data_IF_113023841617
#
_entry.id   IF_113023841617
#
_cell.length_a   1.000
_cell.length_b   1.000
_cell.length_c   1.000
_cell.angle_alpha   90.00
_cell.angle_beta   90.00
_cell.angle_gamma   90.00
#
_symmetry.space_group_name_H-M   'P 1'
#
loop_
_entity.id
_entity.type
_entity.pdbx_description
1 polymer ?
#
# COMPACT_ATOMS: atom_id res chain seq x y z
N UNK A 1 -4.63 21.47 16.13
CA UNK A 1 -4.47 21.58 15.01
C UNK A 1 -5.55 20.26 14.84
N UNK A 2 -6.48 19.77 13.75
CA UNK A 2 -6.86 18.67 13.79
C UNK A 2 -5.96 17.50 13.25
N UNK A 3 -5.92 16.63 13.70
CA UNK A 3 -5.29 15.34 13.12
C UNK A 3 -5.58 14.96 11.23
N UNK A 4 -4.46 15.00 10.89
CA UNK A 4 -5.32 14.67 9.53
C UNK A 4 -5.10 13.29 9.27
N UNK A 5 -6.01 12.54 8.01
CA UNK A 5 -6.50 11.55 7.89
C UNK A 5 -5.11 11.04 6.79
N UNK A 6 -5.32 9.36 7.27
CA UNK A 6 -4.14 8.16 5.88
C UNK A 6 -5.42 8.04 6.06
N UNK A 7 -5.60 7.15 4.50
CA UNK A 7 -5.90 6.21 4.15
C UNK A 7 -5.14 4.89 4.32
N UNK A 8 -6.15 3.65 4.09
CA UNK A 8 -5.02 1.92 4.70
C UNK A 8 -5.92 1.46 3.68
N UNK A 9 -5.63 1.24 2.51
CA UNK A 9 -6.07 0.49 1.17
C UNK A 9 -5.29 -1.20 1.62
N UNK A 10 -6.39 -1.93 1.75
CA UNK A 10 -5.98 -3.49 2.29
C UNK A 10 -7.01 -4.54 1.23
N UNK A 11 -6.17 -5.62 0.52
CA UNK A 11 -6.82 -6.50 -0.34
C UNK A 11 -7.96 -7.17 0.25
N UNK A 12 -9.06 -7.34 -0.33
CA UNK A 12 -10.28 -8.58 -0.48
C UNK A 12 -9.72 -9.82 -0.60
N UNK A 13 -8.92 -10.17 -1.55
CA UNK A 13 -8.72 -11.50 -2.39
C UNK A 13 -8.11 -12.13 -0.91
N UNK A 14 -8.82 -13.51 -1.16
CA UNK A 14 -7.96 -14.69 -0.37
C UNK A 14 -6.54 -15.29 -0.38
N UNK A 15 -5.95 -14.72 -1.15
CA UNK A 15 -4.34 -14.42 -0.87
C UNK A 15 -3.77 -13.58 0.02
N UNK A 16 -4.82 -12.82 0.34
CA UNK A 16 -4.86 -11.91 1.56
C UNK A 16 -3.56 -10.84 2.05
N UNK A 17 -3.76 -10.27 3.21
CA UNK A 17 -2.98 -9.34 3.27
C UNK A 17 -2.15 -9.69 4.65
N UNK A 18 -0.52 -9.65 4.36
CA UNK A 18 0.45 -9.96 5.74
C UNK A 18 -0.40 -9.02 7.16
N UNK A 19 -0.63 -9.85 8.22
CA UNK A 19 -0.72 -9.27 9.28
C UNK A 19 0.34 -8.59 9.98
N UNK A 20 1.80 -8.76 10.10
CA UNK A 20 2.59 -7.71 10.28
C UNK A 20 3.05 -6.88 9.84
N UNK A 21 2.93 -6.64 8.88
CA UNK A 21 3.24 -5.66 7.57
C UNK A 21 1.36 -4.84 7.75
N UNK A 22 0.44 -4.92 7.99
CA UNK A 22 -1.07 -4.61 8.55
C UNK A 22 -0.59 -3.76 9.93
N UNK A 23 -0.27 -4.53 10.77
CA UNK A 23 -0.15 -4.11 12.31
C UNK A 23 0.91 -3.20 12.33
N UNK A 24 1.88 -2.61 11.48
CA UNK A 24 3.36 -1.84 11.48
C UNK A 24 2.67 -0.73 10.96
N UNK A 25 2.06 -0.70 9.55
CA UNK A 25 1.23 -0.06 9.01
C UNK A 25 0.27 1.36 10.05
N UNK A 26 -1.02 0.19 10.37
CA UNK A 26 -1.51 0.83 11.34
C UNK A 26 -0.83 1.53 12.62
N UNK A 27 0.31 1.03 13.61
CA UNK A 27 0.75 1.32 14.30
C UNK A 27 1.56 2.93 14.07
N UNK A 28 2.29 2.59 13.40
CA UNK A 28 3.08 4.22 12.87
C UNK A 28 2.16 4.61 11.91
N UNK A 29 0.90 4.80 11.42
CA UNK A 29 -0.10 5.58 10.51
C UNK A 29 -0.89 6.21 11.56
N UNK A 30 -1.16 5.49 13.09
CA UNK A 30 -2.31 5.82 14.36
C UNK A 30 -1.89 6.67 14.64
N UNK A 31 -0.35 6.71 14.90
CA UNK A 31 0.16 7.92 15.94
C UNK A 31 0.02 9.26 15.24
N UNK A 32 0.25 9.22 13.86
CA UNK A 32 0.42 11.14 13.09
C UNK A 32 -1.02 11.08 12.53
N UNK A 33 -2.15 10.02 12.23
CA UNK A 33 -2.93 10.43 11.48
C UNK A 33 -4.03 10.02 11.86
N UNK A 34 -5.58 10.29 11.81
CA UNK A 34 -6.83 9.94 11.92
C UNK A 34 -6.91 8.52 10.65
N UNK A 35 -7.18 7.29 11.08
CA UNK A 35 -7.09 6.36 9.98
C UNK A 35 -8.27 5.61 9.42
N UNK A 36 -8.74 5.59 8.25
CA UNK A 36 -9.82 5.03 7.21
C UNK A 36 -8.90 3.95 6.86
N UNK A 37 -9.20 2.82 7.32
CA UNK A 37 -8.98 1.01 7.07
C UNK A 37 -10.14 0.72 5.39
N UNK A 38 -10.01 0.52 4.33
CA UNK A 38 -10.83 0.14 3.34
C UNK A 38 -10.24 -1.47 2.59
N UNK A 39 -11.20 -1.91 1.98
CA UNK A 39 -10.88 -2.45 1.17
C UNK A 39 -11.78 -2.39 -0.01
N UNK A 40 -11.78 -2.83 -1.73
CA UNK A 40 -12.68 -2.95 -2.66
C UNK A 40 -13.52 -2.65 -2.30
N UNK A 41 -14.42 -3.44 -1.66
CA UNK A 41 -15.81 -3.88 -1.27
C UNK A 41 -16.38 -3.72 0.30
N UNK A 42 -15.61 -3.12 0.97
CA UNK A 42 -15.43 -2.96 2.24
C UNK A 42 -15.95 -4.17 3.55
N UNK A 43 -15.41 -5.03 2.69
CA UNK A 43 -15.01 -6.49 3.61
C UNK A 43 -14.20 -6.39 4.25
N UNK A 44 -14.03 -7.40 5.44
CA UNK A 44 -13.09 -7.76 6.22
C UNK A 44 -11.72 -8.47 5.65
N UNK A 45 -10.27 -7.53 5.60
CA UNK A 45 -9.61 -8.47 5.00
C UNK A 45 -9.13 -9.36 5.43
N UNK A 46 -8.86 -10.74 4.45
CA UNK A 46 -8.00 -11.51 5.26
C UNK A 46 -6.47 -11.57 5.47
N UNK A 47 -6.28 -12.08 6.51
CA UNK A 47 -5.21 -11.84 7.01
C UNK A 47 -4.04 -13.31 7.18
N UNK A 48 -2.79 -12.79 6.24
CA UNK A 48 -1.95 -14.56 6.46
C UNK A 48 -0.75 -13.90 7.18
N UNK A 49 0.43 -14.89 7.38
CA UNK A 49 1.47 -15.06 8.22
C UNK A 49 1.14 -14.38 9.75
N UNK A 50 0.65 -15.08 10.08
CA UNK A 50 -0.08 -14.97 11.68
C UNK A 50 0.98 -15.70 12.34
N UNK A 51 1.00 -14.59 13.23
CA UNK A 51 1.61 -15.12 14.73
C UNK A 51 0.90 -15.01 15.95
N UNK A 52 1.01 -15.67 16.96
CA UNK A 52 0.18 -15.65 17.68
C UNK A 52 0.08 -14.14 18.47
N UNK A 53 1.37 -13.30 18.33
CA UNK A 53 1.22 -11.60 18.84
C UNK A 53 0.29 -10.99 17.74
N UNK A 54 0.42 -10.67 16.70
CA UNK A 54 -0.54 -10.19 15.59
C UNK A 54 -1.89 -10.94 15.27
N UNK A 55 -1.95 -12.23 15.59
CA UNK A 55 -3.55 -13.23 15.77
C UNK A 55 -4.42 -12.82 17.14
N UNK A 56 -3.85 -12.31 18.36
CA UNK A 56 -4.82 -11.80 19.30
C UNK A 56 -4.98 -10.47 19.04
N UNK A 57 -3.60 -9.55 18.66
CA UNK A 57 -4.10 -8.22 18.63
C UNK A 57 -5.25 -8.07 17.12
N UNK A 58 -5.27 -8.70 16.38
CA UNK A 58 -6.42 -8.32 14.92
C UNK A 58 -7.42 -8.72 15.88
N UNK A 59 -7.98 -10.37 16.75
CA UNK A 59 -9.20 -10.50 17.18
C UNK A 59 -9.56 -9.60 18.29
N UNK A 60 -8.39 -9.20 18.82
CA UNK A 60 -8.85 -7.58 20.00
C UNK A 60 -9.77 -6.56 19.29
N UNK A 61 -9.11 -6.33 17.79
CA UNK A 61 -9.74 -5.09 17.01
C UNK A 61 -11.21 -5.43 16.54
N UNK A 62 -11.24 -7.05 15.90
CA UNK A 62 -12.31 -7.05 15.57
C UNK A 62 -13.50 -7.07 16.41
N UNK A 63 -12.96 -8.06 17.89
CA UNK A 63 -13.93 -7.84 18.91
C UNK A 63 -14.59 -7.07 19.24
N UNK A 64 -13.66 -5.99 19.68
CA UNK A 64 -14.25 -4.27 20.06
C UNK A 64 -14.54 -3.90 18.33
N UNK A 65 -14.81 -4.68 17.76
CA UNK A 65 -15.33 -3.20 16.37
C UNK A 65 -14.66 -2.10 16.19
N UNK A 66 -13.18 -2.10 16.28
CA UNK A 66 -11.92 -1.22 15.89
C UNK A 66 -11.28 -1.42 14.64
N UNK A 67 -11.52 -2.54 13.85
CA UNK A 67 -11.42 -2.32 12.47
C UNK A 67 -12.35 -1.99 11.56
N UNK A 68 -13.23 -1.06 11.31
CA UNK A 68 -14.15 -0.52 10.69
C UNK A 68 -13.55 -0.46 9.00
N UNK A 69 -14.60 -1.28 8.01
CA UNK A 69 -13.85 -1.14 6.65
C UNK A 69 -15.02 -0.52 5.64
N UNK A 70 -14.26 0.38 5.19
CA UNK A 70 -14.77 1.45 4.33
C UNK A 70 -14.70 0.49 2.90
N UNK A 71 -15.91 0.85 2.03
CA UNK A 71 -15.63 0.44 0.69
C UNK A 71 -15.13 1.37 -0.72
N UNK A 72 -14.25 0.84 -1.00
CA UNK A 72 -13.52 2.00 -1.94
C UNK A 72 -14.26 2.79 -2.63
N UNK A 73 -15.40 2.36 -3.10
CA UNK A 73 -16.31 3.30 -3.89
C UNK A 73 -16.88 4.59 -2.78
N UNK A 74 -16.59 4.53 -1.98
CA UNK A 74 -16.97 5.48 -0.87
C UNK A 74 -16.03 6.25 -0.28
N UNK A 75 -14.76 6.35 -0.85
CA UNK A 75 -13.83 6.75 -0.71
C UNK A 75 -13.45 8.11 -1.13
N UNK A 76 -14.01 9.43 -0.76
CA UNK A 76 -13.28 10.38 -1.33
C UNK A 76 -11.97 11.18 -1.04
N UNK A 77 -11.05 10.70 -1.95
CA UNK A 77 -9.73 10.68 -2.12
C UNK A 77 -8.78 12.36 -1.63
N UNK A 78 -9.87 13.10 -1.70
CA UNK A 78 -9.83 14.74 -1.08
C UNK A 78 -9.65 14.77 0.48
N UNK A 79 -10.28 13.96 1.36
CA UNK A 79 -10.33 13.81 2.62
C UNK A 79 -9.37 13.20 3.22
N UNK A 80 -8.27 12.66 2.32
CA UNK A 80 -7.12 12.15 2.75
C UNK A 80 -5.67 12.80 2.54
N UNK A 81 -4.71 12.83 3.60
CA UNK A 81 -3.49 13.43 3.03
C UNK A 81 -2.39 12.45 2.76
N UNK A 82 -2.40 11.24 2.89
CA UNK A 82 -1.26 10.79 2.55
C UNK A 82 -2.53 8.94 2.31
N UNK A 83 -1.76 7.87 1.24
CA UNK A 83 -2.35 6.48 1.74
C UNK A 83 -1.50 5.50 1.92
N UNK A 84 -1.62 4.69 2.47
CA UNK A 84 -0.43 3.23 2.68
C UNK A 84 -1.37 2.13 2.11
N UNK A 85 -0.56 1.29 1.67
CA UNK A 85 -0.77 -0.20 0.75
C UNK A 85 0.24 -1.16 1.58
N UNK A 86 -0.31 -2.07 2.66
CA UNK A 86 0.77 -2.53 3.00
C UNK A 86 0.90 -4.14 2.28
N UNK A 87 2.13 -4.81 2.51
CA UNK A 87 1.93 -5.95 1.76
C UNK A 87 1.08 -6.85 2.06
N UNK A 88 0.92 -7.66 1.10
CA UNK A 88 -0.11 -8.29 0.38
C UNK A 88 0.05 -9.02 -0.59
N UNK A 89 -0.22 -10.37 -0.97
CA UNK A 89 -0.07 -11.20 -2.58
C UNK A 89 -1.57 -11.00 -2.83
N UNK A 90 -2.45 -10.92 -2.07
CA UNK A 90 -3.45 -10.27 -2.59
C UNK A 90 -4.17 -9.08 -3.44
N UNK A 91 -3.49 -7.97 -3.26
CA UNK A 91 -2.87 -6.89 -3.82
C UNK A 91 -2.78 -6.83 -5.67
N UNK A 92 -1.97 -8.11 -5.64
CA UNK A 92 -1.54 -8.43 -7.10
C UNK A 92 -2.83 -8.91 -7.56
N UNK A 93 -3.81 -9.59 -7.16
CA UNK A 93 -5.17 -9.97 -7.83
C UNK A 93 -6.71 -9.15 -8.00
N UNK A 94 -6.64 -8.36 -6.91
CA UNK A 94 -7.65 -7.54 -7.13
C UNK A 94 -7.63 -6.26 -6.88
N UNK A 95 -6.35 -5.80 -6.30
CA UNK A 95 -6.11 -3.74 -6.45
C UNK A 95 -5.01 -3.53 -7.56
N UNK A 96 -4.32 -4.52 -7.74
CA UNK A 96 -3.71 -4.05 -9.82
C UNK A 96 -4.46 -3.92 -10.42
N UNK A 97 -5.58 -4.73 -10.64
CA UNK A 97 -6.83 -4.19 -11.60
C UNK A 97 -7.93 -3.40 -10.76
N UNK A 98 -8.13 -2.38 -10.35
CA UNK A 98 -9.31 -1.94 -9.56
C UNK A 98 -9.53 -0.70 -9.83
N UNK A 99 -10.26 -0.53 -10.93
CA UNK A 99 -10.80 0.62 -11.40
C UNK A 99 -10.79 2.24 -10.38
N UNK A 100 -11.57 1.60 -9.31
CA UNK A 100 -12.09 2.52 -8.07
C UNK A 100 -10.83 2.93 -7.42
N UNK A 101 -9.63 1.92 -6.95
CA UNK A 101 -8.58 2.43 -6.69
C UNK A 101 -7.73 3.41 -7.74
N UNK A 102 -7.57 2.79 -8.47
CA UNK A 102 -6.94 3.70 -9.63
C UNK A 102 -7.20 5.41 -9.68
N UNK A 103 -8.83 5.05 -9.69
CA UNK A 103 -9.41 6.70 -9.47
C UNK A 103 -8.77 7.39 -8.23
N UNK A 104 -8.53 6.84 -7.05
CA UNK A 104 -8.18 7.11 -5.73
C UNK A 104 -6.94 7.59 -5.92
N UNK A 105 -6.13 7.28 -6.57
CA UNK A 105 -4.36 6.63 -6.50
C UNK A 105 -4.44 8.43 -7.93
N UNK A 106 -5.07 7.96 -8.77
CA UNK A 106 -5.18 9.40 -9.55
C UNK A 106 -5.26 10.65 -8.59
N UNK A 107 -5.97 11.03 -7.92
CA UNK A 107 -6.27 11.87 -7.34
C UNK A 107 -5.19 12.14 -6.15
N UNK A 108 -4.15 11.40 -5.49
CA UNK A 108 -3.13 11.24 -4.63
C UNK A 108 -2.00 11.77 -5.54
N UNK A 109 -1.77 11.26 -6.84
CA UNK A 109 -0.93 11.83 -7.75
C UNK A 109 -1.00 13.14 -8.06
N UNK A 110 -2.23 13.74 -8.87
CA UNK A 110 -2.23 15.03 -9.09
C UNK A 110 -1.91 15.98 -8.19
N UNK A 111 -2.67 15.70 -7.06
CA UNK A 111 -2.88 16.49 -5.55
C UNK A 111 -0.88 16.33 -4.98
N UNK A 112 -0.43 15.64 -5.39
CA UNK A 112 0.87 15.55 -4.78
C UNK A 112 1.15 14.92 -3.42
N UNK A 113 -0.24 14.06 -2.87
CA UNK A 113 -0.02 13.79 -1.70
C UNK A 113 0.47 12.26 -1.48
N UNK A 114 1.22 11.97 -0.93
CA UNK A 114 2.08 11.28 -0.96
C UNK A 114 1.34 9.45 -0.81
N UNK A 115 2.16 8.38 -1.44
CA UNK A 115 1.21 7.27 -1.68
C UNK A 115 2.35 6.48 -1.67
N UNK A 116 1.88 5.47 -0.54
CA UNK A 116 3.31 4.30 -0.05
C UNK A 116 2.36 2.66 -0.36
N UNK A 117 3.11 2.18 -0.35
CA UNK A 117 3.11 0.72 -0.66
C UNK A 117 4.29 0.14 -0.59
N UNK A 118 3.91 -1.26 0.16
CA UNK A 118 4.89 -2.32 0.61
C UNK A 118 5.02 -3.49 -0.02
N UNK A 119 6.02 -4.22 -0.14
CA UNK A 119 6.31 -5.56 -1.03
C UNK A 119 5.08 -6.10 -2.12
N UNK A 120 4.41 -6.90 -1.90
CA UNK A 120 3.05 -7.20 -3.04
C UNK A 120 2.14 -6.28 -3.34
N UNK A 121 1.97 -5.11 -1.92
CA UNK A 121 1.01 -4.29 -1.83
C UNK A 121 1.63 -2.76 -3.17
N UNK A 122 2.66 -3.14 -3.57
CA UNK A 122 3.16 -1.98 -3.96
C UNK A 122 2.22 -2.40 -5.88
N UNK A 123 1.92 -3.80 -6.32
CA UNK A 123 0.89 -4.13 -7.33
C UNK A 123 0.14 -3.40 -7.61
N UNK A 124 -0.62 -2.62 -6.62
CA UNK A 124 -2.12 -2.16 -6.26
C UNK A 124 -1.59 -0.74 -7.33
N UNK A 125 -0.22 -0.11 -7.26
CA UNK A 125 0.24 1.07 -7.99
C UNK A 125 -0.77 0.74 -9.40
N UNK A 126 -0.48 -0.69 -9.71
CA UNK A 126 -0.84 -0.36 -11.60
C UNK A 126 -2.52 -0.70 -11.90
N UNK A 127 -3.11 -0.06 -10.89
CA UNK A 127 -4.45 0.49 -11.36
C UNK A 127 -4.33 1.55 -11.74
N UNK A 128 -3.73 2.26 -11.32
CA UNK A 128 -3.16 3.82 -11.68
C UNK A 128 -3.11 3.93 -12.91
N UNK A 129 -4.18 4.46 -13.94
CA UNK A 129 -3.77 4.07 -15.33
C UNK A 129 -4.73 5.90 -16.14
N UNK A 130 -4.02 6.69 -16.38
CA UNK A 130 -4.92 7.58 -17.25
C UNK A 130 -5.62 7.07 -17.97
N UNK A 131 -6.68 7.58 -17.98
CA UNK A 131 -8.09 7.36 -18.89
C UNK A 131 -8.12 7.15 -20.32
N UNK A 132 -7.55 8.31 -20.35
CA UNK A 132 -7.36 9.15 -21.79
C UNK A 132 -5.99 8.62 -22.62
N UNK A 133 -5.36 8.76 -22.14
CA UNK A 133 -3.13 8.55 -22.60
C UNK A 133 -3.46 6.89 -22.89
N UNK A 134 -4.33 6.11 -22.20
CA UNK A 134 -3.91 4.70 -21.70
C UNK A 134 -2.28 4.69 -20.73
N UNK A 135 -1.59 5.92 -20.73
CA UNK A 135 -0.40 5.92 -19.94
C UNK A 135 -0.37 5.66 -18.02
N UNK A 136 0.37 4.36 -17.67
CA UNK A 136 0.36 4.12 -16.44
C UNK A 136 1.21 5.45 -15.68
N UNK A 137 0.03 5.93 -14.58
CA UNK A 137 0.83 7.48 -13.66
C UNK A 137 1.72 7.35 -12.95
N UNK A 138 2.90 6.07 -12.94
CA UNK A 138 3.82 5.51 -12.44
C UNK A 138 5.24 5.23 -13.25
N UNK A 139 4.61 5.82 -14.41
CA UNK A 139 5.57 5.85 -15.54
C UNK A 139 6.89 6.39 -15.11
N UNK A 140 8.48 6.20 -15.00
CA UNK A 140 9.74 6.97 -15.12
C UNK A 140 9.61 7.21 -13.71
N UNK A 141 8.74 6.74 -13.08
CA UNK A 141 8.97 6.62 -11.37
C UNK A 141 10.02 5.66 -10.84
N UNK A 142 10.99 6.02 -9.87
CA UNK A 142 11.34 4.61 -9.11
C UNK A 142 11.26 4.08 -7.94
N UNK A 143 11.00 2.71 -7.94
CA UNK A 143 10.02 1.60 -7.23
C UNK A 143 10.97 0.99 -6.89
N UNK A 144 10.50 0.25 -5.56
CA UNK A 144 11.00 -0.83 -5.49
C UNK A 144 9.87 -1.99 -4.96
N UNK A 145 9.92 -2.97 -4.48
CA UNK A 145 8.65 -4.31 -4.29
C UNK A 145 9.34 -5.34 -4.12
N UNK A 146 8.33 -6.31 -3.62
CA UNK A 146 9.11 -7.94 -3.87
C UNK A 146 10.19 -8.08 -4.50
N UNK A 147 11.30 -8.22 -4.28
CA UNK A 147 12.24 -8.75 -5.26
C UNK A 147 11.81 -10.28 -5.64
N UNK A 148 12.26 -10.28 -7.28
CA UNK A 148 12.07 -12.03 -7.63
C UNK A 148 12.67 -12.84 -6.70
N UNK A 149 13.81 -13.16 -6.00
CA UNK A 149 14.21 -13.60 -5.04
C UNK A 149 13.20 -14.24 -3.82
N UNK A 150 12.52 -13.24 -3.06
CA UNK A 150 11.55 -13.29 -2.37
C UNK A 150 10.35 -14.04 -2.91
N UNK A 151 9.82 -13.54 -3.94
CA UNK A 151 8.58 -13.78 -4.35
C UNK A 151 8.51 -15.11 -5.18
N UNK A 152 9.88 -15.87 -5.68
CA UNK A 152 9.66 -17.13 -5.77
C UNK A 152 10.35 -18.33 -4.75
N UNK A 153 10.36 -17.61 -3.60
CA UNK A 153 10.33 -18.58 -2.17
C UNK A 153 9.32 -18.31 -1.45
N UNK A 154 8.51 -17.64 -2.05
CA UNK A 154 7.18 -17.53 -1.23
C UNK A 154 6.00 -19.24 -1.59
N UNK A 155 5.25 -19.35 -0.62
CA UNK A 155 4.41 -20.71 -0.91
C UNK A 155 2.71 -20.15 -2.29
N UNK A 156 2.51 -18.69 -2.00
CA UNK A 156 1.78 -18.15 -3.09
C UNK A 156 2.40 -18.05 -4.67
N UNK A 157 3.55 -18.43 -4.90
CA UNK A 157 4.06 -17.75 -6.26
C UNK A 157 2.98 -18.41 -7.63
N UNK A 158 3.38 -19.56 -7.13
CA UNK A 158 2.53 -20.14 -8.37
C UNK A 158 0.97 -19.25 -8.44
N UNK A 159 0.44 -19.16 -7.23
CA UNK A 159 -0.67 -18.07 -7.60
C UNK A 159 -0.57 -16.81 -8.15
N UNK A 160 0.19 -16.41 -8.00
CA UNK A 160 0.55 -15.02 -8.42
C UNK A 160 0.34 -14.53 -9.79
N UNK A 161 -0.56 -13.39 -10.04
CA UNK A 161 -0.71 -12.94 -11.67
C UNK A 161 0.46 -12.53 -12.47
N UNK A 162 1.26 -12.02 -11.33
CA UNK A 162 2.07 -10.83 -11.87
C UNK A 162 3.02 -10.77 -10.97
N UNK A 163 4.73 -10.55 -11.28
CA UNK A 163 5.64 -9.84 -10.53
C UNK A 163 5.91 -8.47 -10.47
N UNK A 164 5.95 -8.00 -9.32
CA UNK A 164 6.22 -6.50 -9.18
C UNK A 164 7.30 -6.24 -9.93
N UNK A 165 8.57 -6.69 -10.18
CA UNK A 165 9.49 -5.96 -10.47
C UNK A 165 9.10 -6.04 -12.47
N UNK A 166 9.12 -7.30 -12.79
CA UNK A 166 8.73 -7.30 -14.54
C UNK A 166 7.64 -6.21 -14.92
N UNK A 167 6.36 -6.15 -13.95
CA UNK A 167 4.94 -5.77 -14.13
C UNK A 167 5.17 -3.84 -14.05
N UNK A 168 6.21 -3.51 -13.30
CA UNK A 168 6.73 -2.25 -13.06
C UNK A 168 7.75 -1.69 -14.50
N UNK A 169 8.77 -2.81 -14.57
CA UNK A 169 9.41 -2.75 -16.03
C UNK A 169 8.37 -2.56 -17.32
N UNK A 170 7.46 -3.10 -17.09
CA UNK A 170 7.11 -3.27 -18.60
C UNK A 170 5.79 -2.12 -18.99
N UNK A 171 5.68 -1.13 -17.90
CA UNK A 171 4.92 -0.04 -17.87
C UNK A 171 6.08 1.25 -17.85
N UNK A 172 6.98 1.04 -18.12
CA UNK A 172 8.15 1.98 -18.04
C UNK A 172 8.72 2.93 -16.99
N UNK A 173 8.24 2.22 -15.44
CA UNK A 173 8.57 2.42 -14.14
C UNK A 173 10.38 1.82 -13.91
N UNK A 174 10.67 2.60 -13.05
CA UNK A 174 12.22 2.00 -13.19
C UNK A 174 12.23 1.31 -11.51
N UNK A 175 12.59 -0.31 -11.63
CA UNK A 175 12.87 -0.95 -10.41
C UNK A 175 14.14 -1.57 -10.27
N UNK A 176 14.18 -1.17 -8.40
CA UNK A 176 15.43 -1.51 -7.88
C UNK A 176 15.23 -2.29 -7.04
N UNK A 177 16.15 -3.16 -6.16
CA UNK A 177 15.51 -4.22 -5.22
C UNK A 177 17.44 -4.37 -4.33
N UNK A 178 17.09 -4.37 -2.91
CA UNK A 178 17.86 -4.95 -2.15
C UNK A 178 17.57 -6.15 -2.05
N UNK A 179 19.44 -6.98 -1.39
CA UNK A 179 19.18 -7.93 -1.02
C UNK A 179 17.36 -8.68 -0.28
N UNK A 180 17.76 -9.94 -0.56
CA UNK A 180 16.14 -10.74 -0.47
C UNK A 180 16.04 -10.53 0.96
N UNK A 181 14.71 -10.43 1.63
CA UNK A 181 14.39 -9.55 3.17
C UNK A 181 15.53 -9.14 3.95
N UNK A 182 15.88 -8.02 3.15
CA UNK A 182 16.84 -6.64 3.61
C UNK A 182 15.93 -5.34 3.50
N UNK A 183 16.48 -4.23 4.17
CA UNK A 183 15.61 -3.22 4.53
C UNK A 183 16.34 -2.33 3.22
N UNK A 184 14.73 -2.27 2.01
CA UNK A 184 15.04 -1.13 0.90
C UNK A 184 14.00 -0.79 0.36
N UNK A 185 13.98 0.64 0.59
CA UNK A 185 13.36 1.74 0.61
C UNK A 185 13.79 2.27 -0.52
N UNK A 186 12.24 3.00 -1.56
CA UNK A 186 12.46 3.38 -2.60
C UNK A 186 11.50 4.95 -2.37
N UNK A 187 12.09 6.37 -2.21
CA UNK A 187 11.38 7.44 -2.51
C UNK A 187 11.74 8.52 -3.46
N UNK A 188 10.48 8.85 -4.18
CA UNK A 188 10.46 8.97 -5.51
C UNK A 188 9.26 9.69 -5.80
N UNK A 189 9.54 11.00 -6.48
CA UNK A 189 8.04 11.92 -6.71
C UNK A 189 7.11 12.24 -6.01
N UNK A 190 7.20 11.72 -4.75
CA UNK A 190 5.85 11.68 -3.26
C UNK A 190 6.07 10.28 -3.26
N UNK A 191 6.03 9.34 -3.80
CA UNK A 191 5.68 8.31 -4.24
C UNK A 191 7.14 7.19 -3.43
N UNK A 192 6.40 6.29 -2.37
CA UNK A 192 7.45 5.66 -0.99
C UNK A 192 7.32 4.03 -1.64
N UNK A 193 8.28 3.48 -2.08
CA UNK A 193 8.11 2.07 -2.02
C UNK A 193 8.79 1.18 -0.81
N UNK A 194 8.59 0.03 -0.61
CA UNK A 194 9.41 -0.90 0.07
C UNK A 194 9.25 -1.75 -0.42
N UNK A 195 10.55 -3.04 -0.22
CA UNK A 195 10.97 -3.65 -0.85
C UNK A 195 10.02 -5.22 -0.26
N UNK A 196 9.82 -5.43 1.34
CA UNK A 196 9.46 -6.20 2.02
C UNK A 196 8.91 -5.49 3.39
N UNK A 197 8.11 -6.50 4.41
CA UNK A 197 7.45 -6.42 5.80
C UNK A 197 8.46 -5.65 6.37
N UNK A 198 10.01 -6.28 6.52
CA UNK A 198 10.95 -5.10 7.01
C UNK A 198 11.37 -3.85 6.86
N UNK A 199 11.21 -3.67 5.78
CA UNK A 199 11.04 -2.10 4.93
C UNK A 199 10.13 -1.03 5.62
N UNK A 200 9.20 -1.56 6.04
CA UNK A 200 7.91 -0.83 6.33
C UNK A 200 7.76 -0.12 7.17
N UNK A 201 8.51 0.07 8.38
CA UNK A 201 9.19 0.79 9.70
C UNK A 201 9.77 2.41 8.85
N UNK A 202 10.80 2.12 7.72
CA UNK A 202 11.58 3.26 6.87
C UNK A 202 10.74 3.90 6.21
N UNK A 203 9.78 3.35 5.31
CA UNK A 203 9.04 3.75 4.48
C UNK A 203 7.66 4.32 4.77
N UNK A 204 6.73 4.07 5.97
CA UNK A 204 6.19 4.62 6.72
C UNK A 204 6.29 5.85 7.02
N UNK A 205 7.83 5.80 7.96
CA UNK A 205 7.99 6.96 8.30
C UNK A 205 8.23 8.30 7.48
N UNK A 206 9.09 7.37 6.20
CA UNK A 206 9.31 8.54 5.28
C UNK A 206 8.07 9.18 4.67
N UNK A 207 6.96 8.10 4.64
CA UNK A 207 5.61 8.88 3.95
C UNK A 207 4.61 9.82 4.68
N UNK A 208 5.03 10.14 6.39
CA UNK A 208 4.40 10.45 7.16
C UNK A 208 5.73 12.15 7.20
N UNK A 209 6.95 11.99 6.71
CA UNK A 209 7.66 13.46 6.89
C UNK A 209 7.20 13.91 5.77
N UNK A 210 6.93 13.31 4.53
CA UNK A 210 6.43 13.83 3.46
C UNK A 210 4.99 14.63 3.15
N UNK A 211 4.12 13.98 4.25
CA UNK A 211 2.59 14.89 4.18
C UNK A 211 2.77 15.53 5.45
N UNK A 212 3.41 15.24 6.48
CA UNK A 212 3.85 16.82 7.51
C UNK A 212 4.36 17.75 6.94
N UNK A 213 5.52 18.00 5.58
CA UNK A 213 6.70 19.21 5.00
C UNK A 213 5.24 19.52 4.18
N UNK A 214 4.41 19.07 3.71
CA UNK A 214 3.08 19.85 2.45
C UNK A 214 1.86 20.31 3.79
N UNK A 215 2.13 19.79 4.67
CA UNK A 215 1.02 20.64 5.76
C UNK A 215 2.01 22.77 6.28
N UNK A 216 3.12 22.37 6.49
CA UNK A 216 3.99 23.46 6.35
C UNK A 216 3.95 24.84 5.47
N UNK A 217 3.52 24.23 3.92
CA UNK A 217 3.83 24.89 2.56
C UNK A 217 2.44 25.26 2.58
N UNK A 218 1.36 24.65 3.23
CA UNK A 218 0.05 24.95 3.27
C UNK A 218 -0.70 25.96 4.16
N UNK A 219 -0.15 26.38 5.04
CA UNK A 219 -0.02 27.36 6.05
C UNK A 219 0.48 28.58 5.29
#
# INVERSE_FOLDING_TARGET
MAKQSCLIVLSASQLGVSAPSFLQCYKLTQSAFTITITTPDGSPAVFIDKDDQNSRWITDMQTKNLLQYSSLADIEGGQYSCVVIPHGPGASEDLATSDVLGTTLTHFITHKKPVCAIGLGVCALLSAVNKESRQWLFRDIALTGSSLGEVTSASYFPLLPLVPGDAILDRAGIFSTGAPNSVHVVVNAGVVTGQNTQSTLAAVQNMILLANQRQSKGK
#
